data_IF_151058519874
#
_entry.id   IF_151058519874
#
_cell.length_a   1.000
_cell.length_b   1.000
_cell.length_c   1.000
_cell.angle_alpha   90.00
_cell.angle_beta   90.00
_cell.angle_gamma   90.00
#
_symmetry.space_group_name_H-M   'P 1'
#
loop_
_entity.id
_entity.type
_entity.pdbx_description
1 polymer ?
#
# COMPACT_ATOMS: atom_id res chain seq x y z
N UNK A 1 21.17 1.98 -3.23
CA UNK A 1 22.12 2.51 -1.96
C UNK A 1 23.68 1.95 -2.06
N UNK A 2 23.48 0.39 -2.37
CA UNK A 2 24.54 -0.39 -2.28
C UNK A 2 25.54 0.08 -3.02
N UNK A 3 24.61 -0.38 -4.36
CA UNK A 3 25.23 -0.45 -5.77
C UNK A 3 25.31 0.90 -6.30
N UNK A 4 24.91 1.85 -5.92
CA UNK A 4 24.83 3.76 -6.23
C UNK A 4 24.41 4.53 -5.05
N UNK A 5 25.67 5.42 -4.90
CA UNK A 5 25.53 5.83 -3.57
C UNK A 5 24.43 6.54 -3.48
N UNK A 6 24.15 7.28 -4.46
CA UNK A 6 22.85 8.59 -4.95
C UNK A 6 22.13 7.75 -5.92
N UNK A 7 20.99 8.04 -5.51
CA UNK A 7 20.02 7.71 -7.49
C UNK A 7 18.40 8.71 -6.69
N UNK A 8 18.62 9.21 -8.62
CA UNK A 8 17.53 10.81 -8.27
C UNK A 8 16.34 10.03 -8.97
N UNK A 9 15.32 10.64 -8.52
CA UNK A 9 14.26 10.44 -9.21
C UNK A 9 12.86 11.74 -9.14
N UNK A 10 12.02 11.49 -9.81
CA UNK A 10 10.66 13.08 -10.08
C UNK A 10 10.37 13.07 -8.77
N UNK A 11 10.43 14.60 -8.37
CA UNK A 11 9.70 15.28 -7.14
C UNK A 11 8.27 15.35 -7.26
N UNK A 12 7.98 15.18 -8.73
CA UNK A 12 6.30 15.73 -9.04
C UNK A 12 6.00 14.54 -8.64
N UNK A 13 6.21 13.84 -9.52
CA UNK A 13 5.67 11.98 -9.31
C UNK A 13 5.53 11.71 -7.53
N UNK A 14 6.83 11.50 -7.06
CA UNK A 14 6.43 11.50 -6.02
C UNK A 14 5.30 12.34 -4.49
N UNK A 15 5.43 13.89 -5.42
CA UNK A 15 4.81 14.84 -4.61
C UNK A 15 3.29 14.25 -4.10
N UNK A 16 3.05 14.20 -5.64
CA UNK A 16 1.72 13.83 -6.28
C UNK A 16 1.29 12.74 -5.83
N UNK A 17 2.18 11.32 -5.34
CA UNK A 17 1.40 10.14 -5.06
C UNK A 17 1.46 10.29 -3.78
N UNK A 18 2.24 10.84 -2.90
CA UNK A 18 2.66 11.36 -1.24
C UNK A 18 1.02 12.49 -0.87
N UNK A 19 0.56 12.97 -1.65
CA UNK A 19 -0.42 14.05 -1.34
C UNK A 19 -2.07 12.90 -2.05
N UNK A 20 -1.85 12.23 -2.55
CA UNK A 20 -3.09 11.32 -2.30
C UNK A 20 -3.04 10.74 -1.58
N UNK A 21 -1.50 9.88 -1.40
CA UNK A 21 -1.64 8.73 0.06
C UNK A 21 -2.11 9.55 1.32
N UNK A 22 -1.84 11.12 1.71
CA UNK A 22 -1.79 11.85 2.56
C UNK A 22 -3.85 12.30 2.61
N UNK A 23 -4.45 12.47 1.61
CA UNK A 23 -5.74 12.62 1.47
C UNK A 23 -6.44 11.05 1.78
N UNK A 24 -6.07 9.69 1.39
CA UNK A 24 -6.58 8.68 1.95
C UNK A 24 -6.25 8.51 3.38
N UNK A 25 -4.95 8.94 4.13
CA UNK A 25 -4.85 8.88 5.56
C UNK A 25 -5.78 9.35 6.35
N UNK A 26 -5.86 10.52 5.76
CA UNK A 26 -6.95 11.73 6.95
C UNK A 26 -8.43 11.24 6.27
N UNK A 27 -8.38 10.56 5.28
CA UNK A 27 -9.85 10.28 5.21
C UNK A 27 -10.15 8.63 5.73
N UNK A 28 -9.47 8.02 6.07
CA UNK A 28 -9.67 7.20 6.99
C UNK A 28 -9.57 7.14 8.27
N UNK A 29 -8.84 7.99 8.87
CA UNK A 29 -8.71 9.19 10.37
C UNK A 29 -10.14 9.57 10.71
N UNK A 30 -10.41 9.74 9.47
CA UNK A 30 -11.83 10.61 10.55
C UNK A 30 -12.47 9.79 10.87
N UNK A 31 -13.41 8.59 10.71
CA UNK A 31 -14.44 7.76 11.30
C UNK A 31 -13.54 7.00 12.28
N UNK A 32 -12.07 6.55 12.11
CA UNK A 32 -11.76 6.50 13.62
C UNK A 32 -11.56 7.48 15.00
N UNK A 33 -11.23 8.52 14.50
CA UNK A 33 -11.17 9.65 15.49
C UNK A 33 -12.38 9.80 15.98
N UNK A 34 -13.70 9.67 15.52
CA UNK A 34 -15.09 10.05 16.17
C UNK A 34 -15.53 8.95 16.43
N UNK A 35 -15.10 8.01 16.48
CA UNK A 35 -15.34 6.33 17.26
C UNK A 35 -14.56 6.99 18.39
N UNK A 36 -13.18 7.30 18.50
CA UNK A 36 -12.69 7.06 19.65
C UNK A 36 -12.97 8.32 20.77
N UNK A 37 -13.04 9.40 19.99
CA UNK A 37 -13.83 10.34 21.00
C UNK A 37 -15.28 10.38 21.30
N UNK A 38 -16.19 9.65 20.99
CA UNK A 38 -17.39 9.80 21.15
C UNK A 38 -18.07 8.63 22.29
N UNK A 39 -16.99 6.97 21.46
CA UNK A 39 -17.11 5.93 21.83
C UNK A 39 -15.90 5.35 22.90
N UNK A 40 -15.11 5.89 22.73
CA UNK A 40 -13.58 5.70 23.81
C UNK A 40 -13.11 4.77 23.30
N UNK A 41 -11.88 4.41 23.91
CA UNK A 41 -10.66 3.25 23.14
C UNK A 41 -11.09 2.01 23.51
N UNK A 42 -12.14 1.41 24.59
CA UNK A 42 -12.53 0.42 25.23
C UNK A 42 -13.61 -0.85 24.22
N UNK A 43 -13.79 -0.04 23.28
CA UNK A 43 -15.28 0.02 22.91
C UNK A 43 -14.85 -1.63 21.99
N UNK A 44 -15.31 -2.78 22.60
CA UNK A 44 -15.27 -4.13 22.09
C UNK A 44 -16.43 -4.66 21.45
N UNK A 45 -16.21 -4.95 20.56
CA UNK A 45 -17.76 -5.01 19.45
C UNK A 45 -18.28 -4.65 18.71
N UNK A 46 -18.92 -4.91 18.07
CA UNK A 46 -20.04 -3.82 17.05
C UNK A 46 -20.24 -2.78 16.65
N UNK A 47 -19.79 -2.11 16.05
CA UNK A 47 -19.16 -0.67 15.25
C UNK A 47 -21.09 -0.06 15.30
N UNK A 48 -21.07 1.29 16.05
CA UNK A 48 -22.50 1.16 15.75
C UNK A 48 -22.63 2.37 14.05
N UNK A 49 -24.31 2.43 13.95
CA UNK A 49 -24.56 2.86 12.70
C UNK A 49 -23.72 3.85 11.81
N UNK A 50 -24.25 5.08 12.87
CA UNK A 50 -23.24 6.08 12.43
C UNK A 50 -21.71 5.84 12.48
N UNK A 51 -21.19 5.31 13.07
CA UNK A 51 -19.44 4.38 12.37
C UNK A 51 -19.89 4.20 10.70
N UNK A 52 -20.68 3.31 10.67
CA UNK A 52 -20.28 2.27 9.67
C UNK A 52 -21.14 3.25 8.58
N UNK A 53 -21.77 4.16 8.24
CA UNK A 53 -22.59 5.17 7.55
C UNK A 53 -21.43 6.00 7.29
N UNK A 54 -20.72 6.68 8.08
CA UNK A 54 -19.54 7.34 7.97
C UNK A 54 -18.21 6.73 7.31
N UNK A 55 -18.35 5.47 7.06
CA UNK A 55 -17.07 4.73 6.72
C UNK A 55 -17.81 4.31 5.15
N UNK A 56 -18.92 4.11 4.94
CA UNK A 56 -19.49 4.07 3.43
C UNK A 56 -19.43 5.40 2.84
N UNK A 57 -19.25 6.56 3.90
CA UNK A 57 -19.08 7.66 2.84
C UNK A 57 -17.80 8.08 2.19
N UNK A 58 -16.89 7.92 3.67
CA UNK A 58 -15.90 7.80 2.99
C UNK A 58 -14.91 6.86 2.04
N UNK A 59 -15.61 5.71 1.90
CA UNK A 59 -14.97 4.96 0.86
C UNK A 59 -15.35 5.73 -0.40
N UNK A 60 -17.18 5.88 -0.20
CA UNK A 60 -17.25 6.53 -1.67
C UNK A 60 -16.88 7.55 -2.30
N UNK A 61 -16.37 8.64 -1.55
CA UNK A 61 -15.27 9.60 -1.63
C UNK A 61 -14.19 9.32 -2.06
N UNK A 62 -13.22 8.23 -1.76
CA UNK A 62 -11.71 7.25 -1.89
C UNK A 62 -12.00 6.52 -3.15
N UNK A 63 -12.62 6.02 -3.66
CA UNK A 63 -13.12 5.15 -5.30
C UNK A 63 -13.29 6.60 -5.85
N UNK A 64 -14.25 7.53 -5.78
CA UNK A 64 -14.35 8.60 -6.59
C UNK A 64 -12.78 9.50 -6.93
N UNK A 65 -12.33 9.91 -6.16
CA UNK A 65 -10.98 10.70 -6.06
C UNK A 65 -9.53 9.65 -6.65
N UNK A 66 -10.15 7.78 -6.35
CA UNK A 66 -9.39 6.53 -6.90
C UNK A 66 -10.03 6.82 -8.67
N UNK A 67 -10.89 6.93 -9.34
CA UNK A 67 -11.44 7.13 -10.71
C UNK A 67 -10.73 8.38 -11.57
N UNK A 68 -10.70 9.39 -10.33
CA UNK A 68 -10.53 10.69 -10.80
C UNK A 68 -8.96 10.74 -11.21
N UNK A 69 -8.00 9.53 -9.73
CA UNK A 69 -6.78 9.66 -10.22
C UNK A 69 -6.23 8.99 -11.66
N UNK A 70 -7.46 7.90 -11.86
CA UNK A 70 -7.06 6.42 -12.65
C UNK A 70 -7.25 7.81 -14.20
N UNK A 71 -8.12 8.54 -14.07
CA UNK A 71 -8.23 9.27 -15.36
C UNK A 71 -6.91 10.46 -15.45
N UNK A 72 -6.72 10.96 -14.65
CA UNK A 72 -5.37 11.93 -14.40
C UNK A 72 -4.23 10.84 -14.68
N UNK A 73 -4.20 9.99 -14.33
CA UNK A 73 -2.71 9.46 -15.12
C UNK A 73 -2.37 8.69 -16.14
N UNK A 74 -3.88 8.28 -16.36
CA UNK A 74 -3.65 7.44 -17.93
C UNK A 74 -4.01 8.44 -18.78
N UNK A 75 -5.21 9.32 -18.94
CA UNK A 75 -5.10 10.61 -19.76
C UNK A 75 -4.80 12.04 -19.51
N UNK A 76 -4.41 12.71 -18.60
CA UNK A 76 -4.09 13.88 -19.07
C UNK A 76 -3.07 14.20 -18.20
N UNK A 77 -1.96 13.22 -17.47
CA UNK A 77 -0.99 13.43 -17.32
C UNK A 77 -0.04 12.22 -17.55
N UNK A 78 -0.52 11.48 -18.54
CA UNK A 78 0.28 10.14 -19.19
C UNK A 78 1.70 10.28 -18.94
N UNK A 79 2.77 11.29 -19.55
CA UNK A 79 3.75 11.74 -19.95
C UNK A 79 4.55 11.39 -18.34
N UNK A 80 3.91 11.62 -17.27
CA UNK A 80 4.75 11.97 -15.90
C UNK A 80 4.86 10.36 -15.51
N UNK A 81 3.89 9.60 -15.92
CA UNK A 81 3.74 8.18 -15.68
C UNK A 81 3.98 7.07 -16.59
N UNK A 82 4.69 7.14 -17.62
CA UNK A 82 5.09 6.25 -19.03
C UNK A 82 6.39 6.33 -18.33
N UNK A 83 7.02 6.90 -17.00
CA UNK A 83 8.43 6.55 -16.77
C UNK A 83 9.39 7.31 -18.10
N UNK A 84 9.18 7.91 -18.70
CA UNK A 84 9.86 8.44 -19.67
C UNK A 84 10.04 10.29 -19.04
N UNK A 85 10.04 11.04 -18.46
CA UNK A 85 9.92 12.41 -17.97
C UNK A 85 11.38 12.73 -17.49
N UNK A 86 12.12 11.78 -16.55
CA UNK A 86 13.70 12.46 -16.79
C UNK A 86 14.47 11.13 -16.95
N UNK A 87 14.59 10.40 -17.68
CA UNK A 87 15.70 9.68 -17.91
C UNK A 87 17.08 10.65 -18.60
N UNK A 88 18.10 11.14 -17.77
CA UNK A 88 19.12 11.97 -18.46
C UNK A 88 19.45 11.14 -20.25
N UNK A 89 19.65 11.82 -21.16
CA UNK A 89 19.68 10.91 -22.62
C UNK A 89 21.27 10.00 -22.32
N UNK A 90 21.33 8.94 -21.64
CA UNK A 90 21.99 8.14 -21.94
C UNK A 90 22.21 7.71 -22.99
N UNK A 91 22.44 7.36 -24.56
CA UNK A 91 22.60 6.86 -25.42
C UNK A 91 23.06 5.70 -25.64
N UNK A 92 22.36 4.99 -24.48
CA UNK A 92 22.92 3.40 -24.64
C UNK A 92 21.83 2.45 -24.03
N UNK A 93 20.51 3.08 -24.34
CA UNK A 93 19.43 1.62 -24.39
C UNK A 93 19.93 0.72 -25.27
N UNK A 94 20.34 -0.05 -24.35
CA UNK A 94 20.27 -1.58 -25.35
C UNK A 94 18.55 -1.90 -25.83
N UNK A 95 18.32 -2.31 -26.84
CA UNK A 95 17.29 -2.21 -27.27
C UNK A 95 16.90 -3.56 -25.85
N UNK A 96 15.28 -3.10 -24.47
CA UNK A 96 14.98 -4.24 -23.92
C UNK A 96 14.77 -5.17 -24.57
N UNK A 97 15.52 -6.99 -25.15
CA UNK A 97 15.25 -8.04 -25.36
C UNK A 97 13.92 -7.73 -25.19
N UNK A 98 13.16 -7.82 -26.21
CA UNK A 98 11.71 -8.20 -26.44
C UNK A 98 10.82 -9.76 -25.62
N UNK A 99 11.01 -9.04 -24.73
CA UNK A 99 10.30 -10.49 -23.98
C UNK A 99 9.29 -11.01 -24.44
N UNK A 100 9.44 -12.25 -24.67
CA UNK A 100 8.65 -13.02 -25.20
C UNK A 100 7.41 -12.81 -24.73
N UNK A 101 6.09 -12.58 -25.54
CA UNK A 101 5.43 -11.64 -25.38
C UNK A 101 4.22 -13.17 -25.15
N UNK A 102 3.41 -13.73 -23.65
CA UNK A 102 2.68 -14.68 -24.06
C UNK A 102 1.54 -14.49 -24.63
N UNK A 103 1.16 -15.25 -25.93
CA UNK A 103 0.06 -14.85 -26.75
C UNK A 103 -0.91 -15.05 -25.57
N UNK A 104 -2.18 -13.69 -25.60
CA UNK A 104 -2.90 -13.35 -24.84
C UNK A 104 -4.04 -14.49 -23.99
N UNK A 105 -4.62 -16.02 -24.65
CA UNK A 105 -4.68 -16.95 -24.01
C UNK A 105 -3.74 -17.63 -23.25
N UNK A 106 -2.66 -17.94 -23.12
CA UNK A 106 -1.72 -17.85 -22.46
C UNK A 106 -1.60 -17.03 -21.17
N UNK A 107 -1.32 -15.61 -21.14
CA UNK A 107 -1.52 -15.11 -20.10
C UNK A 107 -2.72 -15.04 -19.18
N UNK A 108 -3.99 -14.93 -20.10
CA UNK A 108 -5.01 -14.96 -19.69
C UNK A 108 -5.66 -16.39 -18.85
N UNK A 109 -4.97 -17.98 -19.19
CA UNK A 109 -4.86 -18.73 -18.36
C UNK A 109 -4.41 -18.58 -16.88
N UNK A 110 -2.93 -17.99 -17.68
CA UNK A 110 -2.10 -18.16 -16.10
C UNK A 110 -2.04 -16.93 -14.96
N UNK A 111 -3.21 -15.80 -15.73
CA UNK A 111 -3.51 -15.35 -15.05
C UNK A 111 -4.89 -16.08 -13.95
N UNK A 112 -5.67 -17.01 -14.39
CA UNK A 112 -6.91 -17.30 -14.18
C UNK A 112 -6.31 -18.77 -12.57
N UNK A 113 -5.21 -19.41 -13.23
CA UNK A 113 -4.51 -20.44 -12.51
C UNK A 113 -4.13 -19.50 -11.19
N UNK A 114 -3.31 -18.71 -11.24
CA UNK A 114 -2.45 -17.93 -10.44
C UNK A 114 -3.51 -17.34 -9.80
N UNK A 115 -4.97 -16.84 -9.65
CA UNK A 115 -6.17 -16.25 -9.10
C UNK A 115 -6.48 -17.17 -8.12
N UNK A 116 -7.17 -18.51 -8.85
CA UNK A 116 -7.23 -19.41 -8.26
C UNK A 116 -6.36 -20.21 -6.99
N UNK A 117 -5.43 -20.15 -7.06
CA UNK A 117 -3.99 -20.59 -6.30
C UNK A 117 -3.79 -20.47 -5.04
N UNK A 118 -3.71 -18.39 -5.68
CA UNK A 118 -3.66 -17.37 -4.14
C UNK A 118 -5.11 -17.63 -3.70
N UNK A 119 -6.36 -17.74 -4.08
CA UNK A 119 -7.47 -17.62 -3.21
C UNK A 119 -7.45 -19.27 -2.50
N UNK A 120 -6.69 -20.15 -2.91
CA UNK A 120 -6.46 -21.62 -1.93
C UNK A 120 -5.87 -21.29 -1.16
N UNK A 121 -4.66 -20.69 -1.73
CA UNK A 121 -3.63 -20.87 -0.39
C UNK A 121 -4.08 -19.23 0.84
N UNK A 122 -4.98 -18.86 0.36
CA UNK A 122 -5.70 -17.28 1.38
C UNK A 122 -5.81 -18.36 2.31
N UNK A 123 -7.60 -19.25 1.75
CA UNK A 123 -8.38 -19.66 2.86
C UNK A 123 -7.67 -20.82 3.65
N UNK A 124 -6.43 -21.60 3.27
CA UNK A 124 -5.54 -22.39 4.18
C UNK A 124 -4.85 -21.12 5.20
N UNK A 125 -4.60 -20.04 4.73
CA UNK A 125 -3.81 -18.63 5.64
C UNK A 125 -5.09 -18.81 7.24
N UNK A 126 -5.95 -18.25 6.34
CA UNK A 126 -7.02 -18.05 7.07
C UNK A 126 -7.47 -18.50 8.05
N UNK A 127 -7.59 -19.89 7.98
CA UNK A 127 -7.87 -21.08 8.81
C UNK A 127 -6.82 -21.58 9.63
N UNK A 128 -5.73 -21.00 9.99
CA UNK A 128 -4.49 -21.07 10.85
C UNK A 128 -3.82 -20.22 11.37
N UNK A 129 -4.54 -19.20 11.17
CA UNK A 129 -4.13 -17.84 11.74
C UNK A 129 -4.67 -17.48 13.07
N UNK A 130 -5.61 -18.46 13.18
CA UNK A 130 -5.97 -18.37 15.20
C UNK A 130 -4.88 -19.46 15.76
N UNK A 131 -4.28 -20.67 15.00
CA UNK A 131 -3.58 -21.72 15.90
C UNK A 131 -2.43 -20.62 16.01
N UNK A 132 -1.75 -19.89 14.98
CA UNK A 132 -0.59 -19.33 14.64
C UNK A 132 -0.41 -18.23 16.00
N UNK A 133 -1.73 -17.71 16.17
CA UNK A 133 -1.44 -16.52 17.03
C UNK A 133 -1.57 -16.81 18.36
N UNK A 134 -2.50 -17.83 18.69
CA UNK A 134 -2.12 -18.83 20.16
C UNK A 134 -1.25 -19.38 20.81
N UNK A 135 -0.61 -20.37 19.36
CA UNK A 135 0.62 -21.20 19.68
C UNK A 135 1.82 -20.12 19.98
N UNK A 136 2.11 -19.32 19.15
CA UNK A 136 2.86 -18.44 18.91
C UNK A 136 3.06 -17.24 19.88
N UNK A 137 1.55 -16.86 20.13
CA UNK A 137 1.92 -15.65 21.29
C UNK A 137 1.44 -14.43 20.49
N UNK A 138 1.50 -14.52 19.53
CA UNK A 138 1.58 -13.59 18.59
C UNK A 138 0.19 -12.53 18.52
N UNK A 139 -0.18 -10.92 18.37
CA UNK A 139 -1.26 -10.63 18.55
C UNK A 139 -1.86 -10.55 17.23
N UNK A 140 -3.09 -10.48 17.10
CA UNK A 140 -3.88 -10.16 16.05
C UNK A 140 -3.30 -8.77 14.86
N UNK A 141 -2.56 -7.76 15.69
CA UNK A 141 -2.27 -6.32 15.28
C UNK A 141 -0.90 -6.85 14.53
N UNK A 142 -0.22 -7.40 15.30
CA UNK A 142 0.83 -7.92 14.38
C UNK A 142 0.71 -9.10 13.43
N UNK A 143 -0.20 -10.09 13.63
CA UNK A 143 -0.34 -10.35 12.37
C UNK A 143 -0.92 -9.76 11.11
N UNK A 144 -2.14 -9.17 11.34
CA UNK A 144 -2.35 -8.20 10.03
C UNK A 144 -1.63 -7.68 9.38
N UNK A 145 -0.92 -6.27 10.77
CA UNK A 145 -0.52 -5.38 9.75
C UNK A 145 0.86 -5.99 9.53
N UNK A 146 1.77 -6.64 9.86
CA UNK A 146 2.88 -6.90 9.14
C UNK A 146 3.51 -8.29 8.47
N UNK A 147 2.39 -9.59 9.42
CA UNK A 147 2.91 -10.85 8.53
C UNK A 147 1.88 -10.99 7.12
N UNK A 148 0.30 -10.71 7.32
CA UNK A 148 -0.58 -10.67 6.49
C UNK A 148 0.13 -9.18 5.09
N UNK A 149 0.15 -8.27 5.54
CA UNK A 149 0.79 -7.44 4.42
C UNK A 149 1.76 -7.84 3.85
N UNK A 150 3.14 -8.39 4.64
CA UNK A 150 3.99 -8.60 3.89
C UNK A 150 4.25 -9.64 2.75
N UNK A 151 3.26 -10.84 3.05
CA UNK A 151 3.19 -11.82 2.28
C UNK A 151 2.17 -11.24 1.19
N UNK A 152 1.36 -10.61 1.27
CA UNK A 152 0.29 -10.53 0.37
C UNK A 152 1.39 -9.02 -1.11
N UNK A 153 2.21 -8.48 -0.55
CA UNK A 153 2.68 -7.84 -1.41
C UNK A 153 4.01 -8.12 -1.70
N UNK A 154 4.56 -9.20 -1.61
CA UNK A 154 5.69 -9.73 -1.12
C UNK A 154 6.20 -9.81 -2.76
N UNK A 155 5.11 -10.31 -3.63
CA UNK A 155 6.27 -10.01 -5.23
C UNK A 155 6.44 -8.77 -6.39
N UNK A 156 5.19 -7.70 -5.09
CA UNK A 156 5.96 -6.45 -5.54
C UNK A 156 7.14 -5.27 -4.93
N UNK A 157 6.79 -6.41 -3.49
CA UNK A 157 8.46 -5.54 -3.06
C UNK A 157 9.43 -6.32 -3.48
N UNK A 158 9.65 -7.39 -4.15
CA UNK A 158 10.84 -7.74 -4.96
C UNK A 158 11.12 -7.48 -6.07
N UNK A 159 9.97 -7.06 -6.54
CA UNK A 159 9.67 -6.42 -8.26
C UNK A 159 10.40 -5.13 -8.14
N UNK A 160 9.88 -3.75 -6.93
CA UNK A 160 10.44 -2.55 -6.65
C UNK A 160 12.23 -2.98 -6.01
N UNK A 161 12.63 -3.51 -5.08
CA UNK A 161 13.92 -4.15 -5.17
C UNK A 161 14.75 -4.37 -6.38
N UNK A 162 14.48 -5.00 -6.96
CA UNK A 162 14.77 -5.55 -8.40
C UNK A 162 15.37 -4.62 -9.62
N UNK A 163 14.15 -3.51 -8.94
CA UNK A 163 14.26 -2.59 -9.91
C UNK A 163 15.07 -1.37 -9.55
N UNK A 164 14.81 -1.13 -7.96
CA UNK A 164 16.37 -0.21 -7.29
C UNK A 164 17.86 -0.83 -7.75
N UNK A 165 17.71 -2.28 -7.66
CA UNK A 165 19.16 -2.60 -7.75
C UNK A 165 19.72 -2.52 -9.00
N UNK A 166 18.42 -2.51 -9.89
CA UNK A 166 19.18 -1.92 -11.94
C UNK A 166 19.45 -0.50 -11.63
N UNK A 167 19.53 0.50 -10.60
CA UNK A 167 19.52 1.60 -10.81
C UNK A 167 17.97 2.31 -11.14
N UNK A 168 17.12 1.72 -11.42
CA UNK A 168 16.01 2.37 -11.67
C UNK A 168 15.63 2.90 -10.96
N UNK A 169 15.73 3.77 -9.35
CA UNK A 169 14.91 3.92 -8.36
C UNK A 169 13.76 4.50 -8.93
N UNK A 170 13.24 5.13 -9.58
CA UNK A 170 11.86 5.87 -9.94
C UNK A 170 10.74 4.66 -10.28
N UNK A 171 11.05 3.96 -11.27
CA UNK A 171 10.19 2.66 -11.19
C UNK A 171 9.92 2.09 -10.06
N UNK A 172 11.45 1.93 -9.29
CA UNK A 172 10.66 1.25 -7.57
C UNK A 172 9.61 2.22 -7.29
N UNK A 173 9.76 3.44 -7.02
CA UNK A 173 9.13 4.26 -6.12
C UNK A 173 7.78 4.02 -6.65
N UNK A 174 7.51 4.23 -8.06
CA UNK A 174 6.37 4.02 -8.39
C UNK A 174 5.37 2.77 -8.09
N UNK A 175 6.13 1.48 -8.19
CA UNK A 175 5.58 0.31 -7.90
C UNK A 175 5.22 0.19 -6.82
N UNK A 176 6.38 0.69 -5.79
CA UNK A 176 5.65 0.88 -4.07
C UNK A 176 4.49 1.85 -3.65
N UNK A 177 4.73 3.16 -4.39
CA UNK A 177 3.96 4.08 -4.16
C UNK A 177 2.45 3.88 -4.87
N UNK A 178 2.66 3.25 -6.06
CA UNK A 178 1.34 2.86 -6.61
C UNK A 178 0.71 1.99 -6.09
N UNK A 179 0.82 1.16 -5.64
CA UNK A 179 0.71 -0.25 -4.60
C UNK A 179 -0.50 0.03 -3.54
N UNK A 180 0.79 1.30 -2.95
CA UNK A 180 -0.12 1.83 -1.56
C UNK A 180 -1.13 2.82 -1.82
N UNK A 181 -1.41 3.81 -3.00
CA UNK A 181 -2.57 4.17 -3.31
C UNK A 181 -3.76 3.47 -3.53
N UNK A 182 -2.82 2.26 -4.38
CA UNK A 182 -4.20 1.41 -4.77
C UNK A 182 -4.87 0.85 -4.21
N UNK A 183 -4.23 0.55 -2.85
CA UNK A 183 -4.88 -0.09 -1.57
C UNK A 183 -5.64 0.95 -0.81
N UNK A 184 -4.94 2.43 -0.65
CA UNK A 184 -5.62 3.27 0.61
C UNK A 184 -7.21 3.61 -0.43
N UNK A 185 -7.06 3.93 -1.93
CA UNK A 185 -8.03 4.67 -2.96
C UNK A 185 -8.62 3.31 -3.25
N UNK A 186 -8.42 2.50 -3.87
CA UNK A 186 -9.27 1.19 -4.34
C UNK A 186 -10.06 -0.19 -3.48
N UNK A 187 -8.58 -0.74 -2.76
CA UNK A 187 -8.91 -1.80 -1.93
C UNK A 187 -10.20 -1.77 -0.92
N UNK A 188 -9.26 -0.73 0.23
CA UNK A 188 -10.25 -0.81 1.86
C UNK A 188 -11.85 -0.08 1.11
N UNK A 189 -11.68 0.74 0.29
CA UNK A 189 -13.01 0.99 -0.31
C UNK A 189 -13.66 0.32 -0.95
N UNK A 190 -13.61 -0.60 -1.71
CA UNK A 190 -13.84 -1.79 -1.79
C UNK A 190 -14.47 -2.74 -1.22
N UNK A 191 -13.81 -2.79 -0.12
CA UNK A 191 -13.80 -4.37 1.05
C UNK A 191 -15.45 -3.61 1.89
N UNK A 192 -14.77 -1.88 2.12
CA UNK A 192 -16.34 -1.70 2.73
C UNK A 192 -17.27 -1.46 1.39
N UNK A 193 -17.64 -1.74 0.50
CA UNK A 193 -18.71 -1.37 0.16
C UNK A 193 -19.20 -2.76 -0.19
N UNK A 194 -18.32 -3.68 -0.38
CA UNK A 194 -18.49 -5.44 -0.47
C UNK A 194 -19.28 -5.93 0.73
N UNK A 195 -18.60 -5.41 2.23
CA UNK A 195 -19.02 -6.14 3.06
C UNK A 195 -20.53 -5.73 3.66
N UNK A 196 -21.06 -4.45 3.06
CA UNK A 196 -22.15 -3.98 2.90
C UNK A 196 -23.56 -4.86 2.25
N UNK A 197 -22.87 -5.54 1.54
CA UNK A 197 -23.99 -6.20 0.74
C UNK A 197 -24.01 -7.74 1.30
N UNK A 198 -22.73 -8.23 1.94
CA UNK A 198 -22.41 -9.29 2.81
C UNK A 198 -23.62 -9.21 4.17
N UNK A 199 -23.70 -7.94 4.22
CA UNK A 199 -24.51 -7.77 5.41
C UNK A 199 -23.98 -7.09 7.05
N UNK A 200 -22.30 -7.12 6.62
CA UNK A 200 -22.12 -6.56 8.41
C UNK A 200 -21.03 -5.19 7.57
N UNK A 201 -21.44 -4.42 8.01
CA UNK A 201 -20.64 -2.91 7.42
C UNK A 201 -19.24 -3.20 7.56
N UNK A 202 -18.20 -2.94 7.60
CA UNK A 202 -17.03 -3.13 7.73
C UNK A 202 -16.57 -1.49 8.27
N UNK A 203 -16.39 -1.35 9.27
CA UNK A 203 -16.16 0.04 9.86
C UNK A 203 -14.39 0.35 9.51
N UNK A 204 -13.87 1.70 8.64
CA UNK A 204 -12.98 2.16 8.62
C UNK A 204 -12.36 2.83 9.98
N UNK A 205 -12.10 1.88 11.37
CA UNK A 205 -11.82 2.43 12.55
C UNK A 205 -10.86 1.31 12.90
N UNK A 206 -9.50 1.74 12.71
CA UNK A 206 -7.98 1.68 13.34
C UNK A 206 -7.57 1.74 14.19
N UNK A 207 -6.62 0.71 14.72
CA UNK A 207 -6.45 0.80 16.41
C UNK A 207 -5.28 2.09 16.32
N UNK A 208 -5.06 2.72 17.59
CA UNK A 208 -4.97 3.93 17.77
C UNK A 208 -3.08 3.98 17.16
N UNK A 209 -2.60 2.56 17.79
CA UNK A 209 -1.14 2.12 17.12
C UNK A 209 -1.19 2.18 15.65
N UNK A 210 -2.06 1.56 14.87
CA UNK A 210 -2.20 1.51 13.61
C UNK A 210 -2.34 3.29 12.85
N UNK A 211 -3.33 3.58 13.44
CA UNK A 211 -2.83 5.04 13.24
C UNK A 211 -1.99 5.95 13.41
N UNK A 212 -1.16 6.17 14.41
CA UNK A 212 0.52 6.06 14.54
C UNK A 212 0.84 6.29 13.42
N UNK A 213 1.29 4.44 13.63
CA UNK A 213 2.46 4.00 12.57
C UNK A 213 1.75 4.54 10.92
N UNK A 214 0.62 4.88 10.35
CA UNK A 214 0.39 5.37 9.14
C UNK A 214 0.86 6.35 8.89
N UNK A 215 0.52 7.22 10.16
CA UNK A 215 0.64 9.22 10.12
C UNK A 215 2.35 8.70 10.01
N UNK A 216 3.09 8.37 11.21
CA UNK A 216 4.57 8.58 11.15
C UNK A 216 5.42 8.02 9.65
N UNK A 217 5.09 6.53 9.31
CA UNK A 217 5.28 6.47 8.17
C UNK A 217 4.86 7.53 7.17
N UNK A 218 4.12 8.29 6.79
CA UNK A 218 3.85 8.91 5.74
C UNK A 218 4.29 10.09 6.06
N UNK A 219 4.50 10.74 7.27
CA UNK A 219 5.41 12.03 7.30
C UNK A 219 6.80 11.77 7.02
N UNK A 220 7.31 10.47 7.48
CA UNK A 220 8.71 10.77 7.13
C UNK A 220 8.62 9.91 5.85
N UNK A 221 7.98 9.64 4.88
CA UNK A 221 7.69 9.47 3.43
C UNK A 221 7.99 10.52 2.87
N UNK A 222 7.21 11.57 3.36
CA UNK A 222 7.06 12.69 2.89
C UNK A 222 8.71 13.80 3.36
N UNK A 223 9.11 13.75 4.15
CA UNK A 223 10.11 14.13 4.58
C UNK A 223 11.49 13.92 3.29
N UNK A 224 11.49 12.39 3.29
CA UNK A 224 12.44 11.90 2.41
C UNK A 224 12.17 11.75 1.08
N UNK A 225 11.16 12.20 0.54
CA UNK A 225 11.06 12.50 -0.46
C UNK A 225 10.92 13.88 -1.58
N UNK A 226 11.33 14.62 -0.03
CA UNK A 226 11.47 16.28 -0.56
C UNK A 226 12.66 16.44 -1.86
N UNK A 227 13.52 15.61 -1.72
CA UNK A 227 14.97 16.01 -1.82
C UNK A 227 15.19 15.82 -3.23
N UNK A 228 14.29 14.70 -3.78
CA UNK A 228 14.47 13.72 -5.02
C UNK A 228 15.45 12.97 -5.09
N UNK A 229 16.41 12.44 -4.30
CA UNK A 229 17.23 11.54 -3.81
C UNK A 229 17.17 10.57 -2.89
N UNK A 230 17.31 9.13 -3.25
CA UNK A 230 17.37 8.18 -2.65
C UNK A 230 19.11 7.88 -2.18
N UNK A 231 19.35 8.03 -0.87
CA UNK A 231 20.20 7.31 -0.07
C UNK A 231 20.22 5.59 0.23
N UNK A 232 21.21 5.44 0.57
CA UNK A 232 21.09 3.98 1.39
C UNK A 232 20.78 3.62 3.23
N UNK A 233 21.34 5.31 3.33
CA UNK A 233 20.80 5.81 4.87
C UNK A 233 19.20 6.08 5.43
N UNK A 234 18.96 6.87 3.90
CA UNK A 234 17.21 6.65 3.90
C UNK A 234 16.80 5.37 3.99
N UNK A 235 17.27 4.58 3.26
CA UNK A 235 16.67 3.61 3.13
C UNK A 235 16.70 2.49 4.74
N UNK A 236 17.98 2.88 5.27
CA UNK A 236 18.33 2.59 6.83
C UNK A 236 17.17 2.97 7.70
N UNK A 237 16.81 4.05 7.46
CA UNK A 237 15.96 4.80 8.29
C UNK A 237 14.22 4.28 7.78
N UNK A 238 13.68 4.12 6.99
CA UNK A 238 12.67 3.43 6.57
C UNK A 238 12.76 2.34 7.43
N UNK A 239 13.65 1.45 7.28
CA UNK A 239 13.67 -0.08 7.36
C UNK A 239 13.69 0.04 9.38
N UNK A 240 14.30 0.52 9.55
CA UNK A 240 14.16 1.15 11.44
C UNK A 240 13.15 1.08 11.56
N UNK A 241 11.97 2.36 10.89
CA UNK A 241 11.04 3.09 11.47
C UNK A 241 10.14 1.26 11.36
N UNK A 242 10.14 0.81 10.45
CA UNK A 242 9.34 -0.79 9.74
C UNK A 242 9.71 -1.68 11.02
N UNK A 243 10.61 -1.91 11.51
CA UNK A 243 10.94 -2.75 12.86
C UNK A 243 10.79 -2.47 14.10
N UNK A 244 11.00 -1.03 14.22
CA UNK A 244 10.53 -0.21 15.63
C UNK A 244 9.12 -0.68 15.47
N UNK A 245 7.68 -0.48 14.46
CA UNK A 245 6.39 -0.51 14.63
C UNK A 245 6.23 -2.08 14.68
N UNK A 246 6.90 -2.82 14.05
CA UNK A 246 6.84 -4.72 13.58
C UNK A 246 7.21 -5.27 15.16
N UNK A 247 8.19 -4.95 15.54
CA UNK A 247 8.43 -5.20 17.03
C UNK A 247 7.70 -4.52 18.14
N UNK A 248 7.42 -2.55 17.97
CA UNK A 248 6.28 -3.40 19.29
C UNK A 248 4.75 -3.98 18.96
N UNK A 249 4.16 -4.05 17.55
CA UNK A 249 3.02 -4.91 17.36
C UNK A 249 3.55 -5.96 17.98
N UNK A 250 4.42 -6.86 18.00
CA UNK A 250 4.44 -8.21 18.47
C UNK A 250 4.90 -8.01 19.57
N UNK A 251 4.91 -6.97 20.81
CA UNK A 251 4.87 -6.91 22.04
C UNK A 251 3.75 -7.20 22.72
N UNK A 252 2.73 -6.51 22.20
CA UNK A 252 1.37 -5.65 22.88
C UNK A 252 0.07 -6.81 22.30
#
# INVERSE_FOLDING_TARGET
>A
GIKFPVMNYSRITASATLSMLTVSVVAVMLPSLYFYATYGIDHIGEFPDDIKTMSLFVAAVLLTVYVCYMFFSMRTHKKYFDGQADAPIERTRKPEPHLATWPASTAILMLAVTMVSVVGIAELLIGEIEHIMENAGLSEFFMGVVIIALVGNAAEHSSAILMAWRGRIELSFQIAMGSSVQIALLVIPVLVLISMVIGNVMAMVFTPLGLIALIATLAIAMVIALDGQATWFEGLMLLAIFVLISGIAALV
#
